data_IF_181602200017
#
_entry.id   IF_181602200017
#
_cell.length_a   1.000
_cell.length_b   1.000
_cell.length_c   1.000
_cell.angle_alpha   90.00
_cell.angle_beta   90.00
_cell.angle_gamma   90.00
#
_symmetry.space_group_name_H-M   'P 1'
#
loop_
_entity.id
_entity.type
_entity.pdbx_description
1 polymer ?
#
# COMPACT_ATOMS: atom_id res chain seq x y z
N UNK A 1 10.19 12.43 -49.55
CA UNK A 1 11.34 12.27 -48.61
C UNK A 1 11.63 13.17 -47.94
N UNK A 2 10.72 13.30 -47.08
CA UNK A 2 10.54 14.60 -45.70
C UNK A 2 10.04 13.95 -44.37
N UNK A 3 10.94 14.16 -43.68
CA UNK A 3 11.29 13.41 -42.15
C UNK A 3 10.24 13.88 -41.20
N UNK A 4 10.07 12.70 -40.69
CA UNK A 4 9.09 12.62 -39.31
C UNK A 4 9.71 13.62 -38.12
N UNK A 5 9.17 14.48 -37.82
CA UNK A 5 8.97 15.40 -36.36
C UNK A 5 8.89 14.59 -36.09
N UNK A 6 9.05 13.64 -35.02
CA UNK A 6 8.17 13.14 -33.82
C UNK A 6 7.96 13.93 -33.05
N UNK A 7 6.81 14.13 -32.58
CA UNK A 7 6.20 14.58 -31.72
C UNK A 7 5.64 13.65 -30.42
N UNK A 8 6.18 13.08 -29.87
CA UNK A 8 6.12 11.62 -29.11
C UNK A 8 6.26 12.50 -27.46
N UNK A 9 7.22 13.52 -26.85
CA UNK A 9 7.16 13.83 -25.80
C UNK A 9 5.93 13.91 -25.31
N UNK A 10 4.57 14.38 -25.45
CA UNK A 10 3.71 15.14 -24.95
C UNK A 10 2.58 14.12 -24.18
N UNK A 11 3.02 12.75 -24.79
CA UNK A 11 1.69 11.63 -24.81
C UNK A 11 2.06 10.93 -23.38
N UNK A 12 3.60 10.97 -23.23
CA UNK A 12 4.66 10.66 -22.59
C UNK A 12 4.58 10.78 -21.14
N UNK A 13 4.45 12.38 -21.03
CA UNK A 13 4.02 12.81 -20.02
C UNK A 13 2.97 12.89 -19.54
N UNK A 14 2.10 12.61 -20.37
CA UNK A 14 0.33 12.87 -19.89
C UNK A 14 0.39 11.65 -19.36
N UNK A 15 0.55 10.21 -20.10
CA UNK A 15 0.58 9.13 -19.59
C UNK A 15 1.27 8.49 -18.19
N UNK A 16 2.18 9.48 -17.79
CA UNK A 16 2.92 8.98 -16.66
C UNK A 16 2.51 9.90 -15.56
N UNK A 17 1.73 11.10 -15.81
CA UNK A 17 0.91 11.94 -14.44
C UNK A 17 -0.64 10.70 -14.59
N UNK A 18 -1.43 9.97 -15.02
CA UNK A 18 -2.86 9.63 -15.16
C UNK A 18 -1.64 8.63 -14.09
N UNK A 19 -1.13 7.68 -14.43
CA UNK A 19 -0.30 6.82 -13.83
C UNK A 19 -0.25 7.24 -12.16
N UNK A 20 0.54 8.00 -12.08
CA UNK A 20 1.22 8.61 -10.54
C UNK A 20 -0.10 9.30 -10.22
N UNK A 21 -1.65 9.33 -10.71
CA UNK A 21 -2.31 9.64 -9.99
C UNK A 21 -2.92 8.09 -9.05
N UNK A 22 -3.24 7.60 -10.21
CA UNK A 22 -3.80 6.21 -9.77
C UNK A 22 -2.88 5.30 -8.97
N UNK A 23 -1.33 5.44 -9.17
CA UNK A 23 -0.54 5.10 -7.51
C UNK A 23 -0.94 5.99 -6.15
N UNK A 24 -1.49 7.39 -6.60
CA UNK A 24 -1.42 8.32 -5.38
C UNK A 24 -3.44 7.74 -4.87
N UNK A 25 -3.91 7.38 -5.28
CA UNK A 25 -5.43 7.09 -5.34
C UNK A 25 -5.09 5.26 -4.59
N UNK A 26 -4.42 4.59 -4.91
CA UNK A 26 -4.25 3.25 -4.43
C UNK A 26 -3.80 3.47 -3.30
N UNK A 27 -2.72 4.33 -2.76
CA UNK A 27 -1.82 4.61 -1.75
C UNK A 27 -3.02 5.06 -0.56
N UNK A 28 -3.83 5.86 -0.74
CA UNK A 28 -4.85 6.41 -0.19
C UNK A 28 -5.49 5.54 0.48
N UNK A 29 -6.21 4.47 -0.63
CA UNK A 29 -7.19 3.41 -0.24
C UNK A 29 -5.73 2.37 0.53
N UNK A 30 -5.05 1.88 1.15
CA UNK A 30 -4.34 1.26 1.22
C UNK A 30 -3.72 1.94 2.56
N UNK A 31 -3.45 3.25 2.64
CA UNK A 31 -3.67 3.73 4.09
C UNK A 31 -4.25 3.96 4.86
N UNK A 32 -6.25 3.92 4.24
CA UNK A 32 -7.32 3.39 5.36
C UNK A 32 -7.16 2.27 5.64
N UNK A 33 -7.23 0.94 4.78
CA UNK A 33 -7.18 -0.10 5.11
C UNK A 33 -5.87 -0.89 6.27
N UNK A 34 -4.87 -0.27 5.92
CA UNK A 34 -3.33 -0.43 6.99
C UNK A 34 -4.16 0.35 8.65
N UNK A 35 -5.16 1.18 8.92
CA UNK A 35 -5.25 1.80 9.77
C UNK A 35 -6.63 0.63 10.23
N UNK A 36 -7.51 0.44 9.59
CA UNK A 36 -8.38 -0.80 9.88
C UNK A 36 -8.04 -1.64 9.96
N UNK A 37 -6.93 -2.50 9.63
CA UNK A 37 -6.46 -3.50 9.98
C UNK A 37 -5.80 -3.69 11.17
N UNK A 38 -4.88 -2.58 11.68
CA UNK A 38 -4.44 -2.19 12.58
C UNK A 38 -5.68 -2.46 14.23
N UNK A 39 -6.35 -1.70 14.06
CA UNK A 39 -7.43 -1.53 15.35
C UNK A 39 -7.73 -3.01 15.09
N UNK A 40 -8.10 -3.79 13.93
CA UNK A 40 -8.86 -5.01 14.01
C UNK A 40 -7.50 -6.19 14.70
N UNK A 41 -6.19 -5.91 14.58
CA UNK A 41 -5.26 -6.19 15.55
C UNK A 41 -5.45 -5.73 17.12
N UNK A 42 -5.70 -4.96 17.05
CA UNK A 42 -5.67 -4.26 18.33
C UNK A 42 -6.97 -4.58 19.24
N UNK A 43 -8.13 -4.71 18.75
CA UNK A 43 -9.24 -5.76 19.21
C UNK A 43 -9.29 -7.10 19.62
N UNK A 44 -8.49 -7.87 18.69
CA UNK A 44 -7.96 -9.17 18.68
C UNK A 44 -7.35 -9.48 19.80
N UNK A 45 -6.01 -8.59 20.25
CA UNK A 45 -5.41 -8.43 21.00
C UNK A 45 -6.36 -8.31 22.67
N UNK A 46 -6.86 -7.16 22.48
CA UNK A 46 -8.59 -7.30 23.86
C UNK A 46 -8.62 -8.74 24.05
N UNK A 47 -9.42 -9.19 23.11
CA UNK A 47 -10.28 -10.06 23.22
C UNK A 47 -9.21 -11.72 23.72
N UNK A 48 -8.31 -11.55 23.58
CA UNK A 48 -7.13 -12.45 23.92
C UNK A 48 -6.84 -12.29 25.54
N UNK A 49 -6.73 -11.10 25.95
CA UNK A 49 -6.23 -10.65 27.20
C UNK A 49 -7.32 -11.13 27.99
N UNK A 50 -8.30 -10.61 27.95
CA UNK A 50 -9.44 -11.12 28.16
C UNK A 50 -9.37 -12.78 28.46
N UNK A 51 -9.90 -13.08 27.63
CA UNK A 51 -10.13 -14.92 27.66
C UNK A 51 -8.90 -15.50 29.09
N UNK A 52 -7.77 -14.48 28.62
CA UNK A 52 -6.68 -15.43 29.52
C UNK A 52 -6.86 -14.84 30.81
N UNK A 53 -7.33 -13.50 31.02
CA UNK A 53 -7.75 -13.10 32.62
C UNK A 53 -8.84 -14.44 33.05
N UNK A 54 -10.43 -14.52 32.16
CA UNK A 54 -10.98 -15.48 32.38
C UNK A 54 -10.42 -17.06 32.69
N UNK A 55 -9.23 -17.18 32.64
CA UNK A 55 -8.72 -18.39 32.54
C UNK A 55 -9.72 -19.54 31.55
N UNK A 56 -9.89 -18.96 30.19
CA UNK A 56 -10.75 -19.75 29.60
C UNK A 56 -9.90 -19.99 28.08
N UNK A 57 -9.70 -21.63 28.21
CA UNK A 57 -8.22 -22.02 27.09
C UNK A 57 -8.82 -22.39 25.81
N UNK A 58 -10.28 -22.56 25.77
CA UNK A 58 -11.11 -22.49 24.61
C UNK A 58 -10.82 -21.48 23.89
N UNK A 59 -11.23 -20.42 24.74
CA UNK A 59 -11.20 -18.89 24.03
C UNK A 59 -10.24 -18.19 23.91
N UNK A 60 -9.13 -18.74 24.45
CA UNK A 60 -7.59 -18.15 24.45
C UNK A 60 -7.04 -18.86 23.10
N UNK A 61 -7.02 -20.34 22.60
CA UNK A 61 -6.84 -20.84 21.48
C UNK A 61 -6.93 -20.34 20.29
N UNK A 62 -8.58 -20.27 20.12
CA UNK A 62 -9.50 -19.38 19.58
C UNK A 62 -9.14 -17.81 19.11
N UNK A 63 -8.78 -17.35 19.85
CA UNK A 63 -8.27 -15.75 19.85
C UNK A 63 -6.82 -15.26 19.66
N UNK A 64 -5.80 -16.18 20.06
CA UNK A 64 -4.55 -16.59 19.59
C UNK A 64 -4.35 -16.48 17.94
N UNK A 65 -5.75 -17.52 17.72
CA UNK A 65 -5.69 -17.47 16.36
C UNK A 65 -5.87 -16.55 15.15
N UNK A 66 -7.11 -16.08 15.65
CA UNK A 66 -7.29 -14.77 15.12
C UNK A 66 -6.36 -13.54 15.07
N UNK A 67 -6.03 -13.66 16.17
CA UNK A 67 -4.94 -12.88 16.29
C UNK A 67 -3.51 -12.64 14.98
N UNK A 68 -3.16 -13.46 15.53
CA UNK A 68 -2.46 -14.21 14.36
C UNK A 68 -2.40 -14.17 12.77
N UNK A 69 -4.06 -14.44 12.29
CA UNK A 69 -4.80 -14.06 10.91
C UNK A 69 -4.71 -12.22 10.65
N UNK A 70 -5.11 -11.90 11.83
CA UNK A 70 -5.41 -10.15 11.64
C UNK A 70 -3.89 -9.90 11.60
N UNK A 71 -2.95 -10.20 12.01
CA UNK A 71 -1.14 -9.64 11.60
C UNK A 71 -0.76 -10.08 11.00
N UNK A 72 -1.36 -11.08 9.71
CA UNK A 72 -1.59 -11.76 8.13
C UNK A 72 -1.40 -10.78 7.44
N UNK A 73 -3.11 -10.41 8.26
CA UNK A 73 -3.49 -8.91 7.18
C UNK A 73 -2.66 -7.91 7.21
N UNK A 74 -2.43 -7.25 8.20
CA UNK A 74 -2.13 -6.59 8.93
C UNK A 74 -0.91 -6.16 7.56
N UNK A 75 -0.07 -7.03 8.07
CA UNK A 75 1.74 -7.59 7.29
C UNK A 75 1.92 -6.70 5.59
N UNK A 76 0.31 -8.03 5.10
CA UNK A 76 0.26 -7.68 3.54
C UNK A 76 -0.43 -6.42 3.14
N UNK A 77 -0.62 -5.59 4.23
CA UNK A 77 -1.74 -4.33 3.66
C UNK A 77 -0.19 -3.36 3.47
N UNK A 78 0.23 -3.56 4.45
CA UNK A 78 1.63 -2.99 4.99
C UNK A 78 2.75 -2.69 3.96
N UNK A 79 3.05 -4.07 3.54
CA UNK A 79 4.29 -4.64 2.39
C UNK A 79 3.76 -4.13 1.16
N UNK A 80 1.86 -3.90 0.49
CA UNK A 80 1.76 -3.03 -0.50
C UNK A 80 1.55 -2.37 -0.06
N UNK A 81 1.20 -1.37 1.15
CA UNK A 81 1.36 0.28 1.05
C UNK A 81 2.81 0.77 0.92
N UNK A 82 4.09 0.30 1.13
CA UNK A 82 5.41 0.23 0.72
C UNK A 82 5.75 0.26 -0.01
N UNK A 83 5.46 -0.72 -0.93
CA UNK A 83 5.58 -1.52 -2.41
C UNK A 83 5.06 0.06 -2.94
N UNK A 84 3.75 0.61 -2.91
CA UNK A 84 3.22 1.83 -4.04
C UNK A 84 3.81 2.87 -3.32
N UNK A 85 4.16 3.23 -2.28
CA UNK A 85 5.05 4.16 -2.17
C UNK A 85 6.63 4.51 -2.74
N UNK A 86 7.38 3.45 -2.83
CA UNK A 86 8.08 3.07 -3.58
C UNK A 86 8.32 3.64 -5.45
N UNK A 87 6.93 3.05 -5.62
CA UNK A 87 6.87 2.71 -6.89
C UNK A 87 6.43 4.32 -7.24
N UNK A 88 5.74 5.00 -6.48
CA UNK A 88 5.05 6.53 -6.58
C UNK A 88 6.80 7.40 -6.39
N UNK A 89 7.29 7.11 -5.72
CA UNK A 89 8.54 7.44 -5.93
C UNK A 89 9.57 7.31 -7.32
N UNK A 90 9.57 6.18 -7.62
CA UNK A 90 10.23 5.98 -8.91
C UNK A 90 9.69 6.91 -10.12
N UNK A 91 8.15 6.73 -10.21
CA UNK A 91 7.09 7.34 -11.52
C UNK A 91 7.85 8.74 -11.52
N UNK A 92 7.93 9.56 -9.78
CA UNK A 92 8.28 11.01 -9.94
C UNK A 92 9.43 11.48 -10.37
N UNK A 93 10.93 10.29 -10.35
CA UNK A 93 11.95 10.63 -10.53
C UNK A 93 11.67 10.47 -12.12
N UNK A 94 11.46 9.36 -12.55
CA UNK A 94 11.42 9.35 -14.29
C UNK A 94 11.05 10.60 -14.89
N UNK A 95 9.44 11.36 -14.24
CA UNK A 95 9.07 12.25 -14.67
C UNK A 95 9.85 13.58 -14.30
N UNK A 96 10.45 13.76 -13.46
CA UNK A 96 12.05 14.50 -13.48
C UNK A 96 12.90 14.59 -14.10
N UNK A 97 13.18 13.21 -14.61
CA UNK A 97 14.32 13.03 -15.58
C UNK A 97 14.13 13.13 -16.91
N UNK A 98 12.85 13.24 -17.32
CA UNK A 98 12.20 13.45 -18.64
C UNK A 98 12.19 14.81 -18.99
N UNK A 99 11.80 15.62 -17.57
CA UNK A 99 11.93 16.94 -17.65
C UNK A 99 13.11 17.85 -17.55
N UNK A 100 14.33 17.13 -17.40
CA UNK A 100 15.21 17.62 -16.81
C UNK A 100 16.17 17.72 -18.25
N UNK A 101 16.05 16.47 -18.84
CA UNK A 101 16.61 16.49 -20.55
C UNK A 101 18.19 15.79 -19.95
N UNK A 102 18.32 14.74 -18.63
CA UNK A 102 19.00 14.15 -18.73
C UNK A 102 19.38 12.83 -19.20
N UNK A 103 18.92 12.37 -20.01
CA UNK A 103 18.73 11.31 -21.03
C UNK A 103 19.74 10.13 -20.58
#
# INVERSE_FOLDING_TARGET
METEVRTWAPIRSNVSSARLEELYHCSALLRRTRIRAEEIVDEARAMLAEAEREGDPGRIVMFSTQLEEARSAYRRVLDAYVTICRRINQERQAILQTLSGVA
#
